data_IF_140503642570
#
_entry.id   IF_140503642570
#
_cell.length_a   1.000
_cell.length_b   1.000
_cell.length_c   1.000
_cell.angle_alpha   90.00
_cell.angle_beta   90.00
_cell.angle_gamma   90.00
#
_symmetry.space_group_name_H-M   'P 1'
#
loop_
_entity.id
_entity.type
_entity.pdbx_description
1 polymer ?
#
# COMPACT_ATOMS: atom_id res chain seq x y z
N UNK A 1 34.27 -44.10 52.48
CA UNK A 1 32.94 -44.03 52.76
C UNK A 1 32.40 -43.01 52.03
N UNK A 2 31.18 -43.49 50.91
CA UNK A 2 30.17 -42.93 50.89
C UNK A 2 29.44 -41.82 51.74
N UNK A 3 29.08 -40.98 51.05
CA UNK A 3 28.08 -40.82 49.77
C UNK A 3 28.03 -40.19 49.22
N UNK A 4 27.25 -40.56 47.84
CA UNK A 4 26.63 -40.09 46.66
C UNK A 4 25.45 -39.11 47.16
N UNK A 5 25.24 -37.84 46.56
CA UNK A 5 24.19 -37.55 45.91
C UNK A 5 24.15 -36.40 45.76
N UNK A 6 24.04 -35.36 44.74
CA UNK A 6 23.54 -35.29 43.29
C UNK A 6 22.03 -34.14 44.31
N UNK A 7 22.24 -33.00 43.83
CA UNK A 7 21.48 -32.12 42.87
C UNK A 7 22.18 -30.77 42.58
N UNK A 8 22.93 -30.36 41.46
CA UNK A 8 23.58 -29.43 41.37
C UNK A 8 22.97 -29.24 40.09
N UNK A 9 21.81 -29.43 39.33
CA UNK A 9 21.48 -29.23 38.14
C UNK A 9 19.74 -28.79 38.23
N UNK A 10 19.50 -27.47 38.27
CA UNK A 10 18.49 -26.98 37.91
C UNK A 10 18.83 -24.72 37.35
N UNK A 11 19.62 -25.27 36.41
CA UNK A 11 19.77 -24.18 35.38
C UNK A 11 18.58 -23.45 35.10
N UNK A 12 18.27 -22.46 35.39
CA UNK A 12 16.94 -21.55 34.74
C UNK A 12 16.91 -21.45 33.17
N UNK A 13 16.77 -22.35 32.56
CA UNK A 13 16.24 -22.46 31.14
C UNK A 13 14.68 -21.86 31.46
N UNK A 14 14.85 -20.95 31.18
CA UNK A 14 13.94 -19.84 31.22
C UNK A 14 13.61 -20.05 29.41
N UNK A 15 12.49 -20.80 29.08
CA UNK A 15 12.38 -21.33 27.84
C UNK A 15 11.52 -20.00 27.44
N UNK A 16 12.66 -19.13 26.84
CA UNK A 16 11.83 -17.52 25.77
C UNK A 16 11.02 -18.39 24.45
N UNK A 17 10.36 -19.29 24.53
CA UNK A 17 9.22 -19.14 23.50
C UNK A 17 9.07 -17.94 22.77
N UNK A 18 10.07 -18.24 21.50
CA UNK A 18 9.52 -17.43 20.89
C UNK A 18 8.92 -17.89 19.91
N UNK A 19 7.56 -17.39 20.24
CA UNK A 19 6.40 -17.15 19.34
C UNK A 19 6.63 -16.66 17.56
N UNK A 20 7.64 -17.36 17.12
CA UNK A 20 7.28 -17.43 15.57
C UNK A 20 5.86 -17.09 14.97
N UNK A 21 5.73 -15.74 15.18
CA UNK A 21 3.93 -15.56 14.63
C UNK A 21 4.59 -15.57 12.88
N UNK A 22 4.61 -16.72 12.24
CA UNK A 22 4.63 -16.62 10.77
C UNK A 22 3.44 -15.38 10.13
N UNK A 23 4.31 -14.53 9.80
CA UNK A 23 3.37 -12.94 9.56
C UNK A 23 2.28 -13.32 8.21
N UNK A 24 1.44 -14.13 8.10
CA UNK A 24 0.89 -14.86 7.34
C UNK A 24 -0.54 -13.56 6.65
N UNK A 25 0.04 -12.31 7.00
CA UNK A 25 -0.90 -11.08 6.68
C UNK A 25 -1.81 -11.40 5.36
N UNK A 26 -2.71 -11.93 4.91
CA UNK A 26 -2.53 -12.42 3.40
C UNK A 26 -3.60 -10.72 3.03
N UNK A 27 -3.25 -10.54 2.00
CA UNK A 27 -4.04 -9.32 1.33
C UNK A 27 -5.46 -9.54 1.67
N UNK A 28 -6.94 -8.97 1.67
CA UNK A 28 -8.14 -8.72 1.41
C UNK A 28 -8.39 -7.83 0.77
N UNK A 29 -9.50 -7.96 -0.30
CA UNK A 29 -10.11 -6.44 -1.08
C UNK A 29 -10.70 -5.57 -0.16
N UNK A 30 -10.50 -4.65 -0.19
CA UNK A 30 -11.28 -3.71 0.16
C UNK A 30 -12.86 -3.13 -0.21
N UNK A 31 -13.89 -3.51 0.47
CA UNK A 31 -15.35 -3.31 -0.36
C UNK A 31 -15.20 -2.01 -0.81
N UNK A 32 -15.78 -1.99 -1.72
CA UNK A 32 -15.58 -1.12 -2.97
C UNK A 32 -17.29 -0.04 -2.34
N UNK A 33 -17.53 1.31 -2.06
CA UNK A 33 -18.37 1.89 -1.81
C UNK A 33 -18.68 3.12 -3.46
N UNK A 34 -19.62 2.21 -4.34
CA UNK A 34 -19.47 3.46 -5.11
C UNK A 34 -21.08 5.11 -4.89
N UNK A 35 -20.04 5.97 -5.46
CA UNK A 35 -20.77 7.20 -5.85
C UNK A 35 -20.14 8.14 -4.17
N UNK A 36 -19.62 7.78 -3.30
CA UNK A 36 -18.91 9.09 -2.80
C UNK A 36 -17.61 10.05 -2.72
N UNK A 37 -18.53 11.13 -2.75
CA UNK A 37 -17.60 12.35 -2.75
C UNK A 37 -17.30 12.43 -1.12
N UNK A 38 -15.53 12.51 -1.36
CA UNK A 38 -14.97 12.55 0.18
C UNK A 38 -14.34 13.89 0.19
N UNK A 39 -15.26 14.37 1.39
CA UNK A 39 -14.97 16.16 1.57
C UNK A 39 -13.57 16.13 2.70
N UNK A 40 -12.80 15.55 2.78
CA UNK A 40 -11.34 15.95 3.59
C UNK A 40 -11.28 17.14 3.20
N UNK A 41 -10.66 18.22 4.02
CA UNK A 41 -9.55 19.48 3.88
C UNK A 41 -8.34 18.95 3.84
N UNK A 42 -7.60 20.05 3.03
CA UNK A 42 -6.39 19.70 1.92
C UNK A 42 -5.39 20.92 2.77
N UNK A 43 -5.29 21.06 3.81
CA UNK A 43 -4.50 22.12 4.43
C UNK A 43 -2.73 22.06 4.15
N UNK A 44 -2.62 20.92 4.01
CA UNK A 44 -1.30 20.22 3.40
C UNK A 44 -1.03 20.49 1.94
N UNK A 45 -1.79 20.62 0.84
CA UNK A 45 -2.05 20.99 -0.50
C UNK A 45 -1.17 19.71 -1.41
N UNK A 46 -1.72 18.57 -0.86
CA UNK A 46 -0.92 17.21 -1.32
C UNK A 46 -2.11 17.38 -2.88
N UNK A 47 -0.92 17.20 -3.37
CA UNK A 47 -2.05 16.73 -5.21
C UNK A 47 -0.87 15.75 -5.70
N UNK A 48 -1.25 14.95 -6.57
CA UNK A 48 -0.89 13.92 -7.53
C UNK A 48 0.19 14.92 -8.78
N UNK A 49 1.40 14.94 -8.67
CA UNK A 49 1.60 15.66 -10.48
C UNK A 49 1.00 15.32 -11.55
N UNK A 50 0.54 17.02 -12.33
CA UNK A 50 0.34 16.98 -13.34
C UNK A 50 0.79 15.96 -14.29
N UNK A 51 -0.29 15.48 -14.73
CA UNK A 51 0.59 14.30 -16.01
C UNK A 51 -0.51 14.03 -16.65
N UNK A 52 -0.75 13.26 -17.48
CA UNK A 52 -2.06 12.82 -18.97
C UNK A 52 -2.34 11.46 -18.20
N UNK A 53 -2.10 10.95 -17.55
CA UNK A 53 -2.70 9.91 -16.88
C UNK A 53 -4.12 9.85 -16.38
N UNK A 54 -4.76 8.85 -16.02
CA UNK A 54 -5.83 8.41 -15.95
C UNK A 54 -6.01 7.42 -14.95
N UNK A 55 -6.83 6.91 -14.36
CA UNK A 55 -6.54 5.62 -13.88
C UNK A 55 -8.59 4.89 -14.09
N UNK A 56 -8.49 4.31 -14.58
CA UNK A 56 -9.49 3.51 -15.36
C UNK A 56 -9.97 2.42 -14.56
N UNK A 57 -9.74 1.32 -13.41
CA UNK A 57 -9.83 0.53 -12.87
C UNK A 57 -8.66 0.82 -11.97
N UNK A 58 -9.49 0.73 -10.03
CA UNK A 58 -8.84 0.30 -9.07
C UNK A 58 -9.75 -0.60 -7.60
N UNK A 59 -8.44 -1.40 -7.16
CA UNK A 59 -8.93 -2.17 -6.23
C UNK A 59 -8.23 -2.28 -5.33
N UNK A 60 -8.57 -1.18 -4.11
CA UNK A 60 -7.34 -1.43 -2.57
C UNK A 60 -7.61 -2.74 -2.45
N UNK A 61 -6.74 -2.84 -1.54
CA UNK A 61 -6.04 -4.19 -0.78
C UNK A 61 -5.39 -3.64 0.67
N UNK A 62 -6.32 -4.83 1.79
CA UNK A 62 -5.62 -4.68 3.02
C UNK A 62 -5.18 -5.71 3.67
N UNK A 63 -3.98 -5.75 4.62
CA UNK A 63 -4.00 -6.94 5.71
C UNK A 63 -4.25 -6.67 7.01
N UNK A 64 -4.30 -7.45 7.81
CA UNK A 64 -4.50 -7.29 9.32
C UNK A 64 -3.37 -6.47 10.16
N UNK A 65 -2.45 -6.67 9.50
CA UNK A 65 -1.36 -6.02 9.71
C UNK A 65 -0.64 -4.20 9.09
N UNK A 66 -1.60 -4.19 8.92
CA UNK A 66 -2.50 -2.54 8.07
C UNK A 66 -1.39 -2.18 6.72
N UNK A 67 -0.77 -3.14 6.05
CA UNK A 67 -0.38 -3.15 4.86
C UNK A 67 -1.26 -2.47 3.91
N UNK A 68 -1.11 -1.46 2.71
CA UNK A 68 -2.44 -0.96 2.26
C UNK A 68 -1.76 -1.14 1.03
N UNK A 69 -2.54 -1.94 -0.24
CA UNK A 69 -2.10 -1.58 -1.46
C UNK A 69 -2.76 -1.46 -2.24
N UNK A 70 -3.40 -0.85 -3.24
CA UNK A 70 -4.05 -0.81 -4.68
C UNK A 70 -3.40 -1.35 -5.83
N UNK A 71 -4.09 -2.45 -6.88
CA UNK A 71 -4.27 -2.78 -8.03
C UNK A 71 -5.07 -1.42 -8.64
N UNK A 72 -3.68 -1.27 -9.52
CA UNK A 72 -4.60 0.12 -10.69
C UNK A 72 -4.39 -0.48 -12.35
N UNK A 73 -5.26 0.21 -12.64
CA UNK A 73 -4.78 0.43 -14.31
C UNK A 73 -5.06 1.59 -14.70
N UNK A 74 -3.59 2.11 -15.42
CA UNK A 74 -3.41 3.13 -15.83
C UNK A 74 -3.48 3.43 -17.14
N UNK A 75 -4.41 4.65 -17.64
CA UNK A 75 -4.13 4.38 -19.28
C UNK A 75 -3.62 5.96 -19.52
N UNK A 76 -2.58 5.96 -20.85
CA UNK A 76 -1.60 7.30 -20.95
C UNK A 76 -2.83 8.34 -21.84
N UNK A 77 -3.33 9.16 -21.68
CA UNK A 77 -4.52 9.82 -22.44
C UNK A 77 -3.47 11.10 -23.41
N UNK A 78 -2.25 11.36 -23.14
CA UNK A 78 -1.47 11.97 -23.89
C UNK A 78 -1.74 11.29 -25.38
N UNK A 79 -1.19 12.71 -26.78
CA UNK A 79 -0.75 11.93 -27.91
C UNK A 79 0.91 11.96 -27.55
N UNK A 80 1.38 10.54 -27.69
CA UNK A 80 2.98 9.82 -27.82
C UNK A 80 2.91 9.34 -26.40
N UNK A 81 4.31 8.92 -26.43
CA UNK A 81 4.41 8.35 -25.02
C UNK A 81 4.66 8.92 -24.05
N UNK A 82 4.68 8.49 -22.21
CA UNK A 82 4.90 8.93 -21.43
C UNK A 82 5.56 8.15 -20.27
N UNK A 83 6.43 8.71 -19.31
CA UNK A 83 6.75 7.93 -18.31
C UNK A 83 5.93 7.77 -17.12
N UNK A 84 5.59 7.10 -16.85
CA UNK A 84 4.58 7.02 -15.36
C UNK A 84 5.56 6.97 -14.32
N UNK A 85 5.33 7.52 -13.21
CA UNK A 85 5.95 7.77 -11.95
C UNK A 85 5.34 7.64 -10.84
N UNK A 86 5.04 7.54 -9.32
CA UNK A 86 4.94 7.38 -8.46
C UNK A 86 4.22 8.99 -7.78
N UNK A 87 4.79 9.77 -8.30
CA UNK A 87 4.13 11.14 -7.98
C UNK A 87 2.87 11.75 -8.74
N UNK A 88 2.73 10.61 -10.05
CA UNK A 88 1.26 10.92 -10.65
C UNK A 88 0.32 10.29 -10.33
N UNK A 89 0.02 9.23 -9.16
CA UNK A 89 -0.66 8.50 -8.44
C UNK A 89 -0.67 9.22 -6.78
N UNK A 90 -2.34 9.18 -6.54
CA UNK A 90 -2.11 9.47 -5.34
C UNK A 90 -3.10 8.42 -4.66
N UNK A 91 -3.26 8.35 -3.26
CA UNK A 91 -3.74 7.75 -2.47
C UNK A 91 -4.63 8.75 -1.45
N UNK A 92 -6.02 8.68 -1.23
CA UNK A 92 -6.54 9.38 -0.44
C UNK A 92 -6.83 8.41 0.63
N UNK A 93 -6.63 8.69 2.07
CA UNK A 93 -7.09 7.67 2.91
C UNK A 93 -7.94 8.14 4.06
N UNK A 94 -8.75 7.34 4.76
CA UNK A 94 -10.43 7.85 5.46
C UNK A 94 -9.82 8.40 6.32
N UNK A 95 -8.56 9.00 6.81
CA UNK A 95 -8.22 10.07 7.75
C UNK A 95 -7.82 11.44 7.01
N UNK A 96 -7.84 11.24 5.60
CA UNK A 96 -7.82 12.70 4.85
C UNK A 96 -6.48 13.09 4.43
N UNK A 97 -5.63 12.19 4.54
CA UNK A 97 -3.97 12.16 4.56
C UNK A 97 -4.45 11.51 3.20
N UNK A 98 -2.95 12.66 2.14
CA UNK A 98 -2.80 12.16 0.42
C UNK A 98 -1.51 11.37 0.33
N UNK A 99 -1.07 10.42 0.35
CA UNK A 99 0.24 9.61 0.25
C UNK A 99 0.22 9.37 -1.55
N UNK A 100 1.57 9.60 -2.10
CA UNK A 100 2.01 8.85 -3.06
C UNK A 100 2.24 7.54 -2.88
N UNK A 101 2.31 6.40 -3.86
CA UNK A 101 2.77 5.06 -3.63
C UNK A 101 4.17 5.04 -3.19
N UNK A 102 4.98 3.98 -2.25
CA UNK A 102 6.23 3.59 -2.31
C UNK A 102 6.61 3.70 -3.73
N UNK A 103 7.83 4.16 -3.92
CA UNK A 103 8.36 3.98 -5.68
C UNK A 103 7.87 2.40 -5.82
N UNK A 104 7.71 2.59 -7.38
CA UNK A 104 7.57 1.32 -8.43
C UNK A 104 8.65 1.34 -9.23
N UNK A 105 8.95 0.26 -10.34
CA UNK A 105 9.87 0.07 -11.48
C UNK A 105 9.61 1.70 -12.07
N UNK A 106 10.96 2.06 -12.37
CA UNK A 106 11.39 3.58 -13.10
C UNK A 106 10.92 2.72 -14.68
N UNK A 107 10.55 4.34 -15.05
CA UNK A 107 10.61 3.73 -16.58
C UNK A 107 9.61 3.24 -17.11
N UNK A 108 8.34 2.85 -16.73
CA UNK A 108 7.60 2.63 -17.10
C UNK A 108 6.88 3.45 -18.06
N UNK A 109 7.01 3.03 -19.26
CA UNK A 109 6.92 4.14 -20.65
C UNK A 109 5.25 3.24 -21.22
N UNK A 110 4.79 3.93 -21.08
CA UNK A 110 3.39 3.65 -22.12
C UNK A 110 3.40 4.95 -23.10
N UNK A 111 2.42 3.92 -24.20
CA UNK A 111 2.60 5.12 -25.38
C UNK A 111 0.99 5.23 -25.40
N UNK A 112 0.68 6.04 -26.39
CA UNK A 112 -0.69 6.61 -26.70
C UNK A 112 -1.65 5.84 -26.75
N UNK A 113 -3.12 5.76 -25.15
CA UNK A 113 -3.62 4.80 -25.28
C UNK A 113 -3.55 4.03 -24.58
N UNK A 114 -1.82 3.55 -24.56
CA UNK A 114 -1.81 2.10 -23.94
C UNK A 114 -2.14 2.74 -22.66
N UNK A 115 -2.69 0.62 -21.54
CA UNK A 115 -3.02 0.61 -20.45
C UNK A 115 -2.33 -0.13 -20.00
N UNK A 116 -1.92 -0.37 -18.64
CA UNK A 116 -0.79 -1.06 -17.68
C UNK A 116 -1.72 -1.40 -16.29
N UNK A 117 -1.71 -2.61 -16.06
CA UNK A 117 -1.93 -2.84 -14.41
C UNK A 117 -1.04 -2.47 -13.70
N UNK A 118 -1.01 -2.15 -12.55
CA UNK A 118 0.19 -2.00 -11.80
C UNK A 118 -0.27 -2.21 -10.16
N UNK A 119 0.29 -3.28 -9.14
CA UNK A 119 0.21 -3.04 -7.90
C UNK A 119 1.06 -2.16 -7.34
N UNK A 120 0.45 -1.34 -6.51
CA UNK A 120 0.81 0.21 -6.04
C UNK A 120 0.94 -0.62 -4.53
N UNK A 121 2.30 -0.24 -3.56
CA UNK A 121 2.02 -0.27 -2.00
C UNK A 121 2.18 1.15 -1.42
N UNK A 122 1.82 1.16 -0.42
CA UNK A 122 1.01 2.61 0.76
C UNK A 122 1.91 2.57 1.57
N UNK A 123 2.31 1.07 1.57
CA UNK A 123 3.35 0.81 3.26
C UNK A 123 2.35 0.47 4.19
N UNK A 124 2.15 0.74 5.36
CA UNK A 124 1.50 0.14 6.59
C UNK A 124 0.68 1.34 7.18
N UNK A 125 -0.80 1.62 7.49
CA UNK A 125 -1.35 2.53 7.98
C UNK A 125 -2.66 1.90 8.14
N UNK A 126 -2.79 2.79 9.45
CA UNK A 126 -4.39 1.85 10.55
C UNK A 126 -5.26 2.21 9.43
N UNK A 127 -5.44 3.32 8.89
CA UNK A 127 -6.49 3.70 7.72
C UNK A 127 -6.63 3.28 6.23
N UNK A 128 -8.00 3.22 6.13
CA UNK A 128 -8.35 2.37 4.69
C UNK A 128 -7.76 2.92 3.60
N UNK A 129 -7.51 2.83 2.10
CA UNK A 129 -7.41 3.63 1.23
C UNK A 129 -8.92 3.93 0.76
N UNK A 130 -9.20 5.14 0.66
CA UNK A 130 -10.96 5.64 0.31
C UNK A 130 -10.72 5.13 -1.37
N UNK A 131 -9.75 6.27 -1.92
CA UNK A 131 -9.67 6.23 -3.13
C UNK A 131 -8.41 6.59 -4.15
N UNK A 132 -7.82 6.08 -5.30
CA UNK A 132 -6.71 6.36 -5.41
C UNK A 132 -6.70 7.25 -6.90
N UNK A 133 -5.72 7.79 -7.44
CA UNK A 133 -6.32 8.93 -8.98
C UNK A 133 -5.02 9.66 -8.51
N UNK A 134 -5.11 10.31 -10.42
CA UNK A 134 -4.25 10.83 -10.69
C UNK A 134 -5.14 12.24 -10.87
N UNK A 135 -4.06 13.43 -11.52
CA UNK A 135 -4.39 14.69 -11.65
C UNK A 135 -5.13 15.11 -12.56
N UNK A 136 -5.69 14.06 -13.44
CA UNK A 136 -6.77 14.05 -14.58
C UNK A 136 -8.04 13.03 -13.48
N UNK A 137 -7.95 12.90 -12.71
CA UNK A 137 -9.19 12.11 -11.97
C UNK A 137 -9.72 12.86 -11.09
N UNK A 138 -9.16 13.80 -10.10
CA UNK A 138 -9.61 14.85 -9.08
C UNK A 138 -10.76 15.81 -10.11
#
# INVERSE_FOLDING_TARGET
MKGISLIAFTLVAGFMARSAHANTSVLSVDPITPGNVFAFENDARRYPKQSEFSIVHSVSMSSESGRRLAVVTVENKASGSRILQADHIMALFADGRRLHPLAFDEGIKLDDGEKRSLTLSFGENEYPILAVYTSLDE
#
